data_IF_492884107446
#
_entry.id   IF_492884107446
#
_cell.length_a   1.000
_cell.length_b   1.000
_cell.length_c   1.000
_cell.angle_alpha   90.00
_cell.angle_beta   90.00
_cell.angle_gamma   90.00
#
_symmetry.space_group_name_H-M   'P 1'
#
loop_
_entity.id
_entity.type
_entity.pdbx_description
1 polymer ?
#
# COMPACT_ATOMS: atom_id res chain seq x y z
N UNK A 1 -15.10 21.35 -6.84
CA UNK A 1 -15.67 20.28 -6.93
C UNK A 1 -14.47 19.82 -7.38
N UNK A 2 -12.91 19.77 -6.69
CA UNK A 2 -11.42 19.48 -7.95
C UNK A 2 -10.84 18.31 -6.23
N UNK A 3 -11.36 18.32 -5.25
CA UNK A 3 -10.19 17.56 -4.39
C UNK A 3 -10.06 15.82 -4.82
N UNK A 4 -11.22 14.98 -5.00
CA UNK A 4 -11.32 13.52 -5.13
C UNK A 4 -10.93 13.30 -6.35
N UNK A 5 -11.28 13.80 -7.36
CA UNK A 5 -10.37 13.31 -8.29
C UNK A 5 -8.69 13.66 -8.56
N UNK A 6 -8.14 14.62 -8.17
CA UNK A 6 -6.36 14.94 -7.39
C UNK A 6 -6.23 13.77 -6.30
N UNK A 7 -7.16 13.33 -5.21
CA UNK A 7 -6.93 12.22 -4.66
C UNK A 7 -6.41 10.97 -5.09
N UNK A 8 -7.65 10.62 -6.21
CA UNK A 8 -7.37 9.47 -7.34
C UNK A 8 -5.73 9.27 -7.86
N UNK A 9 -6.27 10.66 -9.05
CA UNK A 9 -4.70 10.70 -9.47
C UNK A 9 -3.38 10.16 -8.97
N UNK A 10 -3.77 11.16 -7.56
CA UNK A 10 -2.35 10.66 -6.78
C UNK A 10 -2.06 9.49 -6.11
N UNK A 11 -3.24 8.80 -5.65
CA UNK A 11 -3.05 6.80 -5.74
C UNK A 11 -2.58 6.36 -6.35
N UNK A 12 -2.92 6.75 -8.03
CA UNK A 12 -2.52 6.24 -8.66
C UNK A 12 -0.85 6.30 -9.68
N UNK A 13 -0.53 7.44 -9.27
CA UNK A 13 0.69 7.94 -8.93
C UNK A 13 1.63 6.78 -8.00
N UNK A 14 1.10 6.43 -7.18
CA UNK A 14 1.26 6.07 -5.37
C UNK A 14 1.09 4.54 -6.19
N UNK A 15 0.27 3.70 -6.76
CA UNK A 15 0.36 2.24 -7.57
C UNK A 15 1.41 2.30 -8.70
N UNK A 16 1.84 3.55 -9.38
CA UNK A 16 2.61 2.98 -10.42
C UNK A 16 4.09 3.06 -9.66
N UNK A 17 4.34 4.06 -8.48
CA UNK A 17 5.47 3.90 -7.90
C UNK A 17 5.49 2.85 -7.25
N UNK A 18 4.59 1.94 -6.24
CA UNK A 18 5.37 0.60 -5.63
C UNK A 18 4.75 -0.49 -6.92
N UNK A 19 3.96 -0.12 -7.94
CA UNK A 19 4.33 -1.47 -8.99
C UNK A 19 5.76 -1.58 -9.62
N UNK A 20 6.93 -0.52 -9.52
CA UNK A 20 8.05 -0.90 -9.71
C UNK A 20 9.08 -1.26 -8.97
N UNK A 21 8.38 -1.79 -7.76
CA UNK A 21 9.28 -2.31 -6.22
C UNK A 21 9.72 -3.56 -6.28
N UNK A 22 8.73 -4.28 -6.49
CA UNK A 22 8.39 -5.25 -6.31
C UNK A 22 9.52 -6.27 -7.00
N UNK A 23 10.31 -6.06 -8.47
CA UNK A 23 11.73 -6.73 -8.72
C UNK A 23 12.49 -5.97 -7.82
N UNK A 24 13.01 -4.69 -7.37
CA UNK A 24 13.69 -4.14 -6.83
C UNK A 24 14.23 -4.96 -5.30
N UNK A 25 13.27 -4.75 -4.43
CA UNK A 25 12.92 -5.66 -2.99
C UNK A 25 12.94 -7.03 -3.36
N UNK A 26 13.15 -7.39 -4.45
CA UNK A 26 13.17 -9.09 -4.61
C UNK A 26 14.68 -9.31 -4.56
N UNK A 27 15.38 -8.28 -5.39
CA UNK A 27 17.02 -8.26 -5.86
C UNK A 27 17.80 -8.28 -4.52
N UNK A 28 17.57 -7.20 -4.01
CA UNK A 28 18.04 -6.68 -2.77
C UNK A 28 17.87 -8.18 -1.45
N UNK A 29 16.69 -8.40 -1.55
CA UNK A 29 16.84 -9.86 -0.29
C UNK A 29 16.93 -10.92 -0.59
N UNK A 30 18.21 -10.90 -2.19
CA UNK A 30 19.02 -12.27 -1.85
C UNK A 30 20.67 -11.39 -1.21
N UNK A 31 20.34 -9.91 -0.99
CA UNK A 31 21.84 -9.95 0.04
C UNK A 31 21.31 -9.15 1.12
N UNK A 32 20.33 -9.04 2.11
CA UNK A 32 19.79 -8.55 3.05
C UNK A 32 18.65 -9.07 3.29
N UNK A 33 18.98 -9.27 4.84
CA UNK A 33 17.68 -10.00 5.49
C UNK A 33 16.44 -8.44 5.56
N UNK A 34 15.54 -9.46 5.60
CA UNK A 34 14.11 -8.96 5.18
C UNK A 34 13.64 -7.79 6.16
N UNK A 35 14.30 -7.92 7.92
CA UNK A 35 13.99 -6.57 8.86
C UNK A 35 15.32 -5.72 9.02
N UNK A 36 16.07 -5.96 8.48
CA UNK A 36 16.94 -5.25 8.37
C UNK A 36 16.93 -4.23 7.14
N UNK A 37 16.45 -4.39 5.74
CA UNK A 37 16.50 -4.10 4.83
C UNK A 37 14.89 -2.93 5.13
N UNK A 38 14.30 -3.42 5.68
CA UNK A 38 12.86 -2.57 5.56
C UNK A 38 12.80 -1.65 7.27
N UNK A 39 14.26 -1.66 8.42
CA UNK A 39 14.35 -1.10 8.79
C UNK A 39 15.08 0.11 8.36
N UNK A 40 16.13 -0.15 7.58
CA UNK A 40 17.06 0.84 7.28
C UNK A 40 16.00 1.72 6.25
N UNK A 41 15.31 1.49 5.25
CA UNK A 41 14.45 2.27 4.47
C UNK A 41 13.25 2.51 4.93
N UNK A 42 12.81 2.47 5.47
CA UNK A 42 11.81 3.11 6.89
C UNK A 42 12.45 4.00 7.87
N UNK A 43 14.02 4.07 7.99
CA UNK A 43 14.60 4.97 9.04
C UNK A 43 14.95 6.43 8.01
N UNK A 44 15.53 5.82 6.43
CA UNK A 44 15.58 6.59 5.96
C UNK A 44 14.85 7.73 5.46
N UNK A 45 13.48 7.48 5.12
CA UNK A 45 12.11 7.51 4.95
C UNK A 45 12.06 8.56 6.29
N UNK A 46 11.89 7.94 7.36
CA UNK A 46 11.61 8.42 8.73
C UNK A 46 12.21 10.28 8.56
N UNK A 47 13.58 10.00 8.50
CA UNK A 47 14.63 11.09 8.75
C UNK A 47 14.23 11.95 7.87
N UNK A 48 13.59 11.63 6.40
CA UNK A 48 13.56 12.72 4.75
C UNK A 48 12.00 13.30 5.66
N UNK A 49 11.48 12.60 6.44
CA UNK A 49 9.93 13.58 6.93
C UNK A 49 9.90 14.37 7.52
N UNK A 50 11.04 14.08 8.86
CA UNK A 50 11.02 14.75 10.19
C UNK A 50 11.93 15.98 9.95
N UNK A 51 12.58 16.30 8.50
CA UNK A 51 13.89 16.79 8.56
C UNK A 51 13.31 18.28 7.36
N UNK A 52 12.22 17.66 6.63
CA UNK A 52 11.39 18.30 5.94
C UNK A 52 10.20 19.13 6.89
N UNK A 53 9.77 18.46 8.07
CA UNK A 53 8.57 19.70 8.79
C UNK A 53 8.37 19.38 10.01
N UNK A 54 10.01 19.73 10.64
CA UNK A 54 10.03 19.00 12.17
C UNK A 54 9.15 19.29 13.23
N UNK A 55 8.46 20.12 13.16
CA UNK A 55 7.32 20.19 13.89
C UNK A 55 5.72 19.52 13.57
N UNK A 56 5.63 18.88 12.55
CA UNK A 56 4.64 18.14 11.66
C UNK A 56 4.29 16.66 13.21
N UNK A 57 5.44 16.15 14.16
CA UNK A 57 4.62 15.11 14.84
C UNK A 57 4.23 15.61 16.06
N UNK A 58 4.89 16.71 16.49
CA UNK A 58 4.11 17.76 17.60
C UNK A 58 3.04 18.69 17.61
N UNK A 59 2.92 19.18 16.30
CA UNK A 59 2.05 19.31 15.95
C UNK A 59 0.22 18.65 16.42
N UNK A 60 0.60 17.51 16.33
CA UNK A 60 -0.23 15.91 16.56
C UNK A 60 -1.15 16.26 17.52
N UNK A 61 -2.39 16.12 17.33
CA UNK A 61 -3.08 15.67 19.00
C UNK A 61 -2.95 14.46 19.81
N UNK A 62 -3.09 14.14 20.92
CA UNK A 62 -2.73 13.29 21.63
C UNK A 62 -3.66 11.82 21.39
N UNK A 63 -4.87 12.19 20.73
CA UNK A 63 -5.68 11.15 20.55
C UNK A 63 -4.72 10.45 18.51
N UNK A 64 -4.82 12.00 17.93
CA UNK A 64 -3.78 11.78 16.51
C UNK A 64 -2.68 11.08 16.78
N UNK A 65 -1.91 11.20 17.89
CA UNK A 65 -0.74 10.65 18.51
C UNK A 65 -0.65 8.79 18.30
N UNK A 66 -1.68 8.67 19.32
CA UNK A 66 -2.35 7.30 19.12
C UNK A 66 -2.71 6.24 18.23
N UNK A 67 -3.45 6.97 17.28
CA UNK A 67 -4.03 6.70 16.01
C UNK A 67 -2.77 6.47 15.20
N UNK A 68 -2.00 7.14 15.26
CA UNK A 68 -0.69 7.22 14.56
C UNK A 68 0.28 6.15 14.64
N UNK A 69 0.70 5.94 16.39
CA UNK A 69 1.18 4.80 16.67
C UNK A 69 0.28 3.20 16.08
N UNK A 70 -1.02 3.40 16.14
CA UNK A 70 -2.12 2.18 15.98
C UNK A 70 -1.31 1.56 14.41
N UNK A 71 -1.91 2.84 13.10
CA UNK A 71 -1.57 2.74 12.13
C UNK A 71 -0.29 2.28 11.55
N UNK A 72 0.78 3.01 12.36
CA UNK A 72 2.11 2.56 11.88
C UNK A 72 2.30 1.26 12.69
N UNK A 73 1.87 0.69 13.61
CA UNK A 73 2.47 -0.83 13.68
C UNK A 73 1.76 -1.73 13.19
N UNK A 74 0.29 -1.66 12.89
CA UNK A 74 -0.25 -2.27 12.18
C UNK A 74 0.45 -2.42 10.26
N UNK A 75 1.13 -1.32 9.87
CA UNK A 75 1.89 -1.06 8.77
C UNK A 75 3.07 -1.98 8.80
N UNK A 76 3.51 -1.81 9.47
CA UNK A 76 5.08 -2.34 9.89
C UNK A 76 4.95 -3.77 10.22
N UNK A 77 4.29 -4.11 10.86
CA UNK A 77 3.56 -5.81 10.75
C UNK A 77 3.34 -6.44 9.77
N UNK A 78 2.78 -5.70 8.77
CA UNK A 78 2.22 -5.66 7.39
C UNK A 78 3.22 -6.11 6.62
N UNK A 79 4.43 -5.12 6.76
CA UNK A 79 5.50 -5.08 5.76
C UNK A 79 6.11 -6.41 6.13
N UNK A 80 6.91 -6.27 7.52
CA UNK A 80 7.55 -7.95 7.79
C UNK A 80 6.83 -8.84 7.21
N UNK A 81 5.67 -9.35 7.07
CA UNK A 81 4.91 -10.29 7.27
C UNK A 81 4.62 -10.65 5.69
N UNK A 82 4.51 -9.28 4.60
CA UNK A 82 4.74 -9.59 3.53
C UNK A 82 6.05 -9.81 2.77
N UNK A 83 6.60 -9.21 3.49
CA UNK A 83 8.08 -9.73 2.50
C UNK A 83 9.50 -10.23 3.11
N UNK A 84 8.57 -11.16 4.41
CA UNK A 84 8.90 -12.25 4.52
C UNK A 84 8.21 -13.50 3.42
N UNK A 85 7.14 -13.44 2.98
CA UNK A 85 6.09 -13.94 2.06
C UNK A 85 6.67 -14.02 1.01
N UNK A 86 7.11 -13.00 0.63
CA UNK A 86 7.56 -12.50 -0.97
C UNK A 86 9.31 -13.07 -0.77
N UNK A 87 9.91 -13.32 0.34
CA UNK A 87 11.07 -14.40 0.25
C UNK A 87 11.17 -15.90 -0.45
N UNK A 88 9.53 -16.52 0.14
CA UNK A 88 9.33 -17.50 -0.12
C UNK A 88 8.34 -18.21 -1.02
N UNK A 89 7.65 -16.82 -1.89
CA UNK A 89 6.81 -17.25 -3.21
C UNK A 89 7.29 -16.31 -4.59
N UNK A 90 7.10 -16.23 -5.45
CA UNK A 90 7.39 -15.79 -6.65
C UNK A 90 6.85 -14.22 -6.28
N UNK A 91 7.38 -12.82 -7.44
CA UNK A 91 6.88 -11.72 -6.72
C UNK A 91 5.61 -11.55 -7.57
N UNK A 92 5.13 -12.39 -8.58
CA UNK A 92 4.07 -11.90 -9.39
C UNK A 92 2.61 -12.46 -8.01
N UNK A 93 2.70 -13.63 -7.70
CA UNK A 93 1.76 -14.35 -6.66
C UNK A 93 1.58 -13.38 -5.70
N UNK A 94 3.45 -12.88 -4.97
CA UNK A 94 2.51 -12.12 -3.78
C UNK A 94 2.43 -10.65 -4.22
N UNK A 95 2.30 -10.16 -5.28
CA UNK A 95 1.48 -9.11 -5.89
C UNK A 95 0.12 -9.33 -5.18
N UNK A 96 0.12 -10.16 -6.19
CA UNK A 96 -1.67 -10.68 -6.80
C UNK A 96 -2.27 -10.98 -5.14
N UNK A 97 -1.69 -11.80 -4.28
CA UNK A 97 -2.09 -12.02 -2.64
C UNK A 97 -2.18 -10.88 -2.13
N UNK A 98 -1.14 -9.50 -1.71
CA UNK A 98 -1.15 -8.42 -1.22
C UNK A 98 -2.60 -7.72 -1.98
N UNK A 99 -2.65 -7.68 -3.13
CA UNK A 99 -4.01 -6.73 -3.82
C UNK A 99 -5.15 -7.54 -3.48
N UNK A 100 -5.31 -8.53 -2.70
CA UNK A 100 -6.55 -9.04 -2.07
C UNK A 100 -7.03 -8.13 -1.05
N UNK A 101 -6.01 -6.81 -0.49
CA UNK A 101 -6.80 -5.55 0.42
C UNK A 101 -7.64 -5.56 -0.20
N UNK A 102 -7.61 -5.50 -1.75
CA UNK A 102 -9.33 -4.51 -2.04
C UNK A 102 -10.75 -5.51 -1.96
N UNK A 103 -10.30 -6.99 -1.82
CA UNK A 103 -11.47 -7.64 -1.28
C UNK A 103 -11.50 -7.25 0.68
N UNK A 104 -10.31 -7.51 1.13
CA UNK A 104 -10.65 -7.17 2.60
C UNK A 104 -10.94 -5.79 3.20
N UNK A 105 -10.24 -5.04 2.70
CA UNK A 105 -10.84 -3.34 3.01
C UNK A 105 -12.64 -3.45 3.08
N UNK A 106 -13.24 -3.59 1.93
CA UNK A 106 -14.83 -3.19 1.89
C UNK A 106 -15.24 -4.20 2.91
N UNK A 107 -14.98 -5.77 2.82
CA UNK A 107 -15.55 -6.52 3.77
C UNK A 107 -15.47 -6.51 5.65
N UNK A 108 -14.29 -5.92 5.64
CA UNK A 108 -13.46 -5.07 6.94
C UNK A 108 -14.37 -3.84 7.33
N UNK A 109 -14.28 -3.15 6.38
CA UNK A 109 -14.94 -1.91 6.89
C UNK A 109 -16.55 -1.30 6.82
N UNK A 110 -17.56 -2.97 6.44
CA UNK A 110 -18.62 -3.12 6.49
C UNK A 110 -18.93 -3.67 8.10
N UNK A 111 -17.95 -4.29 8.45
CA UNK A 111 -18.15 -4.75 9.97
C UNK A 111 -17.96 -4.05 10.92
N UNK A 112 -16.42 -3.18 10.80
CA UNK A 112 -15.57 -2.55 11.80
C UNK A 112 -16.38 -1.11 11.65
N UNK A 113 -16.54 -0.63 10.83
CA UNK A 113 -17.47 0.92 10.36
C UNK A 113 -18.99 0.87 10.57
N UNK A 114 -19.61 -0.51 10.20
CA UNK A 114 -21.00 -0.43 9.74
C UNK A 114 -21.45 -0.07 8.85
N UNK A 115 -21.10 -0.13 7.90
CA UNK A 115 -20.77 1.15 6.50
C UNK A 115 -21.60 0.16 5.42
N UNK A 116 -22.98 0.52 4.47
CA UNK A 116 -23.52 -0.10 3.60
C UNK A 116 -22.18 0.07 2.54
N UNK A 117 -21.57 -1.38 1.94
CA UNK A 117 -21.37 -0.84 0.83
C UNK A 117 -22.12 -1.03 -0.15
N UNK A 118 -22.16 -0.10 -1.21
CA UNK A 118 -23.12 -0.15 -2.52
C UNK A 118 -22.67 -1.18 -3.77
N UNK A 119 -23.59 -1.81 -4.06
CA UNK A 119 -23.58 -2.79 -5.04
C UNK A 119 -22.70 -2.41 -6.40
N UNK A 120 -21.91 -0.98 -6.54
CA UNK A 120 -21.39 -0.74 -7.49
C UNK A 120 -19.71 -1.23 -6.86
N UNK A 121 -19.56 -0.85 -5.67
CA UNK A 121 -17.89 -1.34 -5.24
C UNK A 121 -18.29 -2.71 -4.90
N UNK A 122 -19.07 -3.64 -4.72
CA UNK A 122 -19.05 -4.57 -4.57
C UNK A 122 -18.50 -5.58 -5.84
N UNK A 123 -19.47 -5.25 -7.25
CA UNK A 123 -19.19 -5.82 -8.64
C UNK A 123 -17.36 -5.26 -9.31
N UNK A 124 -17.15 -3.99 -8.86
CA UNK A 124 -15.57 -3.45 -8.53
C UNK A 124 -14.80 -4.31 -8.11
N UNK A 125 -15.33 -4.95 -6.51
CA UNK A 125 -14.18 -5.87 -6.20
C UNK A 125 -13.64 -7.09 -7.14
N UNK A 126 -15.14 -7.30 -7.31
CA UNK A 126 -15.01 -8.79 -7.82
C UNK A 126 -14.02 -8.50 -9.50
N UNK A 127 -14.27 -7.26 -10.05
CA UNK A 127 -13.99 -7.20 -11.36
C UNK A 127 -12.19 -7.31 -11.26
N UNK A 128 -12.17 -6.32 -9.99
CA UNK A 128 -10.26 -6.26 -9.68
C UNK A 128 -9.89 -7.65 -9.21
N UNK A 129 -10.90 -8.94 -8.63
CA UNK A 129 -10.01 -10.13 -7.53
C UNK A 129 -9.86 -10.64 -8.73
N UNK A 130 -10.72 -10.78 -9.60
CA UNK A 130 -10.65 -11.47 -11.16
C UNK A 130 -9.15 -10.88 -11.86
N UNK A 131 -9.19 -9.82 -12.11
CA UNK A 131 -8.08 -9.01 -12.85
C UNK A 131 -6.98 -9.48 -12.38
N UNK A 132 -6.79 -8.66 -10.92
CA UNK A 132 -5.51 -9.17 -11.02
C UNK A 132 -4.97 -11.24 -10.65
N UNK A 133 -6.23 -11.75 -10.53
CA UNK A 133 -5.79 -13.16 -10.93
C UNK A 133 -5.23 -13.67 -11.74
N UNK A 134 -6.13 -12.92 -12.87
CA UNK A 134 -5.24 -13.13 -14.37
C UNK A 134 -3.71 -12.84 -14.34
N UNK A 135 -3.45 -11.19 -13.99
CA UNK A 135 -2.50 -10.72 -14.36
C UNK A 135 -1.29 -11.88 -13.41
N UNK A 136 -1.88 -12.22 -12.06
CA UNK A 136 -0.51 -12.54 -11.69
C UNK A 136 -0.78 -14.22 -11.14
N UNK A 137 -2.34 -14.76 -11.48
CA UNK A 137 -1.87 -16.44 -10.82
C UNK A 137 -1.16 -17.27 -11.77
N UNK A 138 -0.26 -17.72 -11.97
CA UNK A 138 0.53 -18.39 -12.25
C UNK A 138 0.25 -20.40 -11.64
N UNK A 139 -0.41 -20.72 -11.68
CA UNK A 139 -0.84 -22.35 -11.10
C UNK A 139 -1.37 -21.82 -9.73
N UNK A 140 -1.97 -22.98 -8.73
CA UNK A 140 -2.29 -22.63 -7.68
C UNK A 140 -1.50 -23.51 -6.52
N UNK A 141 -0.77 -22.62 -5.88
CA UNK A 141 0.22 -23.58 -4.91
C UNK A 141 -0.13 -22.72 -3.42
N UNK A 142 -0.89 -23.20 -2.37
CA UNK A 142 -0.88 -22.46 -1.06
C UNK A 142 -0.03 -22.77 0.04
N UNK A 143 1.49 -22.13 -0.48
CA UNK A 143 2.62 -22.02 0.72
C UNK A 143 2.74 -21.19 1.59
N UNK A 144 3.86 -21.40 2.64
CA UNK A 144 3.92 -20.57 4.00
C UNK A 144 4.33 -18.92 2.77
N UNK A 145 4.36 -19.02 1.89
CA UNK A 145 4.99 -17.68 1.28
C UNK A 145 3.47 -17.00 0.81
N UNK A 146 2.55 -17.60 0.34
CA UNK A 146 1.27 -17.60 0.05
C UNK A 146 0.23 -16.91 1.12
N UNK A 147 0.35 -17.49 2.11
CA UNK A 147 -0.65 -17.17 3.63
C UNK A 147 -0.11 -16.45 4.23
N UNK A 148 1.33 -16.03 4.58
CA UNK A 148 2.01 -14.56 5.11
C UNK A 148 1.54 -13.66 4.17
N UNK A 149 1.64 -13.63 2.71
CA UNK A 149 0.89 -12.53 2.11
C UNK A 149 -0.24 -12.22 2.31
N UNK A 150 -1.25 -12.72 2.36
CA UNK A 150 -2.53 -13.29 2.38
C UNK A 150 -2.71 -12.18 4.37
N UNK A 151 -1.99 -12.53 4.70
CA UNK A 151 -1.89 -12.05 6.26
C UNK A 151 -1.77 -10.73 6.26
N UNK A 152 -0.63 -10.37 5.78
CA UNK A 152 -0.22 -9.00 4.99
C UNK A 152 -1.69 -8.17 4.30
N UNK A 153 -2.38 -8.29 3.49
CA UNK A 153 -3.05 -8.06 2.45
C UNK A 153 -4.04 -7.49 4.06
N UNK A 154 -4.66 -8.48 4.89
CA UNK A 154 -5.82 -8.06 5.43
C UNK A 154 -5.02 -7.42 6.83
N UNK A 155 -3.92 -7.17 6.90
CA UNK A 155 -3.11 -5.97 7.82
C UNK A 155 -3.59 -4.74 6.92
N UNK A 156 -3.04 -4.55 5.96
CA UNK A 156 -3.33 -3.27 4.98
C UNK A 156 -4.47 -3.12 4.70
N UNK A 157 -5.47 -4.18 4.66
CA UNK A 157 -6.82 -3.57 4.98
C UNK A 157 -6.93 -2.70 6.26
N UNK A 158 -6.74 -3.43 7.12
CA UNK A 158 -6.55 -2.69 8.63
C UNK A 158 -6.77 -1.14 8.19
N UNK A 159 -4.92 -0.96 8.09
CA UNK A 159 -4.76 0.43 8.37
C UNK A 159 -5.09 1.45 7.10
N UNK A 160 -5.53 0.83 5.38
CA UNK A 160 -6.26 1.29 4.76
C UNK A 160 -8.04 1.86 5.43
N UNK A 161 -8.73 0.79 6.05
CA UNK A 161 -9.33 1.32 6.91
C UNK A 161 -9.57 2.62 7.66
N UNK A 162 -8.18 2.29 8.99
CA UNK A 162 -8.00 3.49 10.00
C UNK A 162 -7.49 4.75 9.21
N UNK A 163 -6.94 4.40 8.03
CA UNK A 163 -6.38 5.72 7.31
C UNK A 163 -7.30 6.39 7.25
N UNK A 164 -8.42 5.94 5.96
CA UNK A 164 -9.73 6.92 5.84
C UNK A 164 -10.55 6.88 6.77
N UNK A 165 -10.57 6.88 8.12
CA UNK A 165 -11.41 6.98 9.23
C UNK A 165 -10.80 8.13 10.34
N UNK A 166 -9.21 8.01 10.03
CA UNK A 166 -8.58 9.18 10.88
C UNK A 166 -7.54 10.14 10.03
N UNK A 167 -7.38 10.01 8.90
CA UNK A 167 -7.24 10.77 8.25
C UNK A 167 -7.44 11.99 8.16
N UNK A 168 -7.17 13.40 7.84
CA UNK A 168 -7.62 14.56 7.50
C UNK A 168 -6.71 15.22 6.89
N UNK A 169 -6.74 16.39 5.86
CA UNK A 169 -6.11 17.19 5.04
C UNK A 169 -4.95 17.81 6.05
N UNK A 170 -5.11 18.10 7.28
CA UNK A 170 -4.45 18.85 8.15
C UNK A 170 -3.59 18.40 9.29
N UNK A 171 -3.74 16.98 9.13
CA UNK A 171 -2.76 15.99 10.15
C UNK A 171 -1.89 14.80 8.68
N UNK A 172 -1.90 14.59 7.67
CA UNK A 172 -2.15 13.80 7.02
C UNK A 172 -0.11 13.63 6.86
N UNK A 173 0.24 14.68 7.28
CA UNK A 173 1.61 14.86 7.21
C UNK A 173 2.09 14.48 8.46
N UNK A 174 1.97 14.96 9.44
CA UNK A 174 2.25 14.37 10.64
C UNK A 174 1.90 12.93 11.06
N UNK A 175 0.68 12.17 10.76
CA UNK A 175 0.57 10.98 10.73
C UNK A 175 1.25 10.06 9.90
N UNK A 176 2.03 10.79 8.97
CA UNK A 176 2.80 9.77 8.18
C UNK A 176 4.09 10.29 8.30
N UNK A 177 4.70 10.77 9.19
CA UNK A 177 6.25 10.68 9.56
C UNK A 177 6.14 10.34 11.09
N UNK A 178 4.99 10.05 12.00
CA UNK A 178 4.87 8.81 12.81
C UNK A 178 4.55 7.65 12.70
N UNK A 179 3.71 7.68 11.70
CA UNK A 179 3.55 6.07 10.98
C UNK A 179 4.66 5.60 11.00
N UNK A 180 5.87 6.61 10.07
CA UNK A 180 7.41 6.02 9.49
C UNK A 180 8.20 5.89 10.61
N UNK A 181 8.16 6.55 11.55
CA UNK A 181 8.79 6.17 12.58
C UNK A 181 8.43 5.21 13.89
N UNK A 182 7.17 5.32 13.47
CA UNK A 182 6.93 3.67 14.29
C UNK A 182 7.00 2.19 13.25
N UNK A 183 6.90 2.34 12.13
CA UNK A 183 7.20 1.27 11.21
C UNK A 183 8.76 1.10 11.70
N UNK A 184 9.48 2.10 11.58
CA UNK A 184 11.09 1.55 12.04
C UNK A 184 11.05 0.90 13.00
N UNK A 185 10.34 1.73 13.60
CA UNK A 185 10.80 0.69 15.59
C UNK A 185 10.70 -0.49 15.31
N UNK A 186 9.63 -0.76 14.41
CA UNK A 186 8.55 -2.00 14.47
C UNK A 186 9.94 -3.27 13.56
N UNK A 187 10.29 -2.87 12.75
CA UNK A 187 11.21 -3.23 11.66
C UNK A 187 12.30 -3.56 12.49
N UNK A 188 12.28 -2.59 12.83
CA UNK A 188 14.36 -2.72 13.80
C UNK A 188 14.29 -3.45 15.03
N UNK A 189 13.01 -4.03 15.68
CA UNK A 189 12.53 -4.61 17.03
C UNK A 189 12.97 -6.68 16.04
N UNK A 190 12.16 -6.12 14.82
CA UNK A 190 12.35 -7.42 14.05
C UNK A 190 13.69 -7.86 13.53
N UNK A 191 14.78 -6.99 13.62
CA UNK A 191 16.41 -7.28 12.85
C UNK A 191 17.17 -7.38 13.90
N UNK A 192 16.69 -7.00 15.70
CA UNK A 192 17.62 -7.23 16.54
C UNK A 192 17.95 -9.19 16.28
N UNK A 193 17.52 -9.96 16.23
CA UNK A 193 17.76 -11.38 15.91
C UNK A 193 18.84 -11.94 14.88
N UNK A 194 19.68 -10.84 14.18
CA UNK A 194 20.49 -11.30 12.80
C UNK A 194 21.51 -10.30 12.87
N UNK A 195 21.83 -9.50 13.95
CA UNK A 195 22.70 -8.37 13.38
C UNK A 195 22.52 -7.40 12.22
N UNK A 196 23.02 -6.14 11.83
CA UNK A 196 22.37 -5.28 10.92
C UNK A 196 23.24 -5.26 9.65
N UNK A 197 23.03 -5.90 8.84
CA UNK A 197 23.37 -5.91 7.51
C UNK A 197 23.22 -4.89 6.55
N UNK A 198 24.14 -4.01 6.12
CA UNK A 198 24.40 -2.59 5.40
C UNK A 198 24.15 -3.00 3.69
N UNK A 199 23.45 -2.11 2.64
CA UNK A 199 23.40 -2.48 1.23
C UNK A 199 24.90 -2.25 0.96
N UNK A 200 25.72 -3.15 0.00
CA UNK A 200 27.10 -3.73 0.23
C UNK A 200 28.03 -2.62 -0.87
N UNK A 201 27.01 -2.42 -2.10
CA UNK A 201 27.42 -1.58 -3.11
C UNK A 201 26.45 -0.55 -3.56
N UNK A 202 27.29 0.65 -4.63
CA UNK A 202 26.18 1.68 -5.06
C UNK A 202 24.99 2.01 -5.34
N UNK A 203 24.73 0.86 -6.23
CA UNK A 203 23.75 0.15 -6.82
C UNK A 203 22.81 -0.05 -5.82
N UNK A 204 23.04 -0.87 -4.62
CA UNK A 204 21.87 -1.67 -3.53
C UNK A 204 21.59 -0.21 -2.61
N UNK A 205 22.54 0.82 -2.50
CA UNK A 205 22.05 2.09 -1.85
C UNK A 205 21.20 2.90 -3.00
N UNK A 206 21.30 2.82 -4.07
CA UNK A 206 20.40 3.79 -4.77
C UNK A 206 18.70 2.90 -5.20
N UNK A 207 18.67 1.83 -4.73
CA UNK A 207 17.62 1.01 -4.89
C UNK A 207 16.97 1.08 -3.70
N UNK A 208 17.65 1.23 -2.18
CA UNK A 208 17.04 1.99 -0.78
C UNK A 208 17.04 3.08 -1.16
N UNK A 209 17.60 4.02 -1.55
CA UNK A 209 16.95 5.51 -1.38
C UNK A 209 15.97 5.56 -1.89
N UNK A 210 15.93 4.97 -3.37
CA UNK A 210 14.59 5.34 -4.23
C UNK A 210 13.22 4.91 -3.30
N UNK A 211 13.34 3.58 -2.53
CA UNK A 211 12.46 2.91 -1.98
C UNK A 211 11.88 3.04 -0.72
N UNK A 212 12.94 4.23 -0.19
CA UNK A 212 12.61 5.43 1.04
C UNK A 212 11.95 6.54 0.81
N UNK A 213 12.55 6.95 -0.28
CA UNK A 213 12.03 8.49 -0.29
C UNK A 213 10.75 8.18 -1.17
N UNK A 214 11.22 7.27 -2.56
CA UNK A 214 9.74 7.45 -3.60
C UNK A 214 8.50 6.74 -2.55
N UNK A 215 8.66 5.30 -2.50
CA UNK A 215 7.94 4.24 -2.77
C UNK A 215 7.45 4.15 -0.97
N UNK A 216 8.45 5.33 -0.27
CA UNK A 216 8.06 5.43 1.42
C UNK A 216 7.19 6.04 2.17
N UNK A 217 8.69 7.01 1.98
CA UNK A 217 7.99 8.55 2.35
C UNK A 217 7.14 9.32 1.54
N UNK A 218 7.01 9.63 0.25
CA UNK A 218 6.23 10.49 -0.91
C UNK A 218 5.01 9.51 -0.86
N UNK A 219 5.25 7.84 -0.67
CA UNK A 219 4.24 7.15 -0.73
C UNK A 219 3.23 7.44 -0.04
N UNK A 220 3.74 7.26 0.92
CA UNK A 220 2.86 7.13 2.37
C UNK A 220 2.08 8.55 2.55
N UNK A 221 2.58 9.84 2.33
CA UNK A 221 2.59 10.90 2.59
C UNK A 221 0.93 11.21 1.39
N UNK A 222 1.56 10.95 -0.06
CA UNK A 222 0.00 11.08 -0.39
C UNK A 222 -0.84 10.03 -0.10
N UNK A 223 -1.12 8.73 0.24
CA UNK A 223 -1.69 7.94 0.54
C UNK A 223 -2.52 8.69 1.23
N UNK A 224 -2.22 9.18 2.77
CA UNK A 224 -2.17 9.36 3.69
C UNK A 224 -3.21 10.54 3.40
N UNK A 225 -2.59 11.56 2.92
CA UNK A 225 -3.80 12.41 2.30
C UNK A 225 -5.02 11.98 1.07
N UNK A 226 -4.28 11.44 0.10
CA UNK A 226 -5.58 11.49 -0.60
C UNK A 226 -7.11 10.40 0.51
N UNK A 227 -6.43 9.74 1.07
CA UNK A 227 -7.23 8.52 1.91
C UNK A 227 -8.04 9.89 2.92
N UNK A 228 -7.78 10.79 3.37
CA UNK A 228 -8.39 11.93 4.18
C UNK A 228 -9.77 12.34 2.86
N UNK A 229 -9.22 12.51 1.28
CA UNK A 229 -10.71 12.82 0.53
C UNK A 229 -11.11 11.65 -0.02
N UNK A 230 -11.21 10.65 0.30
CA UNK A 230 -11.80 9.19 -0.72
C UNK A 230 -11.91 8.29 0.68
N UNK A 231 -13.33 7.69 0.40
CA UNK A 231 -13.23 6.28 1.02
C UNK A 231 -12.23 5.30 1.26
N UNK A 232 -12.16 4.76 2.12
CA UNK A 232 -11.25 3.22 2.21
C UNK A 232 -11.94 2.22 0.84
N UNK A 233 -12.75 1.77 0.46
CA UNK A 233 -12.94 1.37 -0.42
C UNK A 233 -12.54 1.62 -1.61
N UNK A 234 -12.48 3.29 -1.96
CA UNK A 234 -12.39 3.67 -3.03
C UNK A 234 -10.75 3.71 -2.96
N UNK A 235 -10.30 3.85 -2.66
CA UNK A 235 -8.78 4.05 -2.00
C UNK A 235 -7.74 2.75 -2.49
N UNK A 236 -8.57 1.98 -2.05
CA UNK A 236 -8.28 0.36 -2.14
C UNK A 236 -8.27 0.16 -3.73
N UNK A 237 -9.23 0.27 -4.12
CA UNK A 237 -8.92 0.05 -5.37
C UNK A 237 -8.74 0.76 -6.32
N UNK A 238 -8.30 2.14 -6.41
CA UNK A 238 -7.40 2.81 -7.25
C UNK A 238 -6.32 1.98 -6.98
N UNK A 239 -5.50 1.82 -6.23
CA UNK A 239 -4.27 1.47 -5.78
C UNK A 239 -4.16 -0.08 -5.93
N UNK A 240 -5.56 -1.17 -6.64
CA UNK A 240 -5.24 -2.52 -7.46
C UNK A 240 -4.86 -1.56 -8.83
N UNK A 241 -4.27 -0.37 -9.25
CA UNK A 241 -3.50 -0.38 -10.23
C UNK A 241 -2.14 -0.72 -10.49
N UNK A 242 -1.85 -0.71 -9.24
CA UNK A 242 -0.41 -1.23 -8.99
C UNK A 242 -0.07 -2.63 -9.88
N UNK A 243 -0.04 -3.62 -10.03
CA UNK A 243 0.20 -4.80 -10.45
C UNK A 243 0.24 -4.50 -12.02
N UNK A 244 -0.98 -3.25 -12.83
CA UNK A 244 -1.18 -2.78 -14.21
C UNK A 244 0.00 -2.30 -14.08
N UNK A 245 0.86 -1.37 -13.51
CA UNK A 245 1.60 -0.50 -13.89
C UNK A 245 2.86 -1.16 -13.77
N UNK A 246 3.07 -2.11 -12.82
CA UNK A 246 4.79 -2.99 -12.98
C UNK A 246 4.52 -3.84 -14.28
N UNK A 247 3.38 -4.34 -14.63
CA UNK A 247 3.37 -5.23 -15.95
C UNK A 247 3.87 -4.02 -16.96
N UNK A 248 3.18 -3.01 -16.95
CA UNK A 248 2.99 -1.74 -17.70
C UNK A 248 4.62 -1.55 -17.66
N UNK A 249 5.27 -1.41 -16.99
CA UNK A 249 6.97 -1.20 -16.40
C UNK A 249 7.63 -2.08 -17.17
N UNK A 250 7.15 -3.81 -16.93
CA UNK A 250 8.16 -4.71 -17.65
C UNK A 250 8.04 -5.00 -18.88
N UNK A 251 7.13 -4.37 -19.59
CA UNK A 251 6.91 -4.30 -21.26
C UNK A 251 7.55 -2.77 -21.92
N UNK A 252 7.41 -1.83 -20.92
CA UNK A 252 7.93 -0.79 -21.36
C UNK A 252 9.47 -0.60 -21.36
N UNK A 253 9.90 -1.30 -20.29
CA UNK A 253 11.13 -1.52 -20.61
C UNK A 253 11.90 -3.11 -21.40
N UNK A 254 11.26 -3.85 -21.77
CA UNK A 254 11.58 -4.74 -22.64
C UNK A 254 12.23 -5.96 -22.22
N UNK A 255 11.70 -6.20 -20.73
CA UNK A 255 11.95 -7.27 -19.86
C UNK A 255 10.52 -8.04 -20.09
N UNK A 256 9.48 -7.98 -20.47
CA UNK A 256 8.66 -9.08 -20.69
C UNK A 256 7.69 -8.68 -22.26
N UNK A 257 7.05 -9.65 -22.62
CA UNK A 257 6.28 -9.40 -24.23
C UNK A 257 4.74 -9.26 -23.66
N UNK A 258 4.26 -8.39 -24.55
CA UNK A 258 2.58 -8.03 -24.30
C UNK A 258 2.12 -9.73 -24.56
N UNK A 259 1.14 -10.20 -23.54
CA UNK A 259 0.75 -11.37 -23.42
C UNK A 259 -1.01 -10.98 -23.60
N UNK A 260 -1.53 -11.40 -23.88
CA UNK A 260 -3.35 -12.01 -23.79
C UNK A 260 -3.68 -11.71 -22.44
N UNK A 261 -3.07 -12.26 -21.49
CA UNK A 261 -3.18 -12.75 -20.14
C UNK A 261 -3.42 -10.86 -19.55
N UNK A 262 -2.04 -10.23 -19.86
CA UNK A 262 -1.84 -8.82 -19.28
C UNK A 262 -2.75 -8.23 -20.08
N UNK A 263 -3.47 -8.31 -21.37
CA UNK A 263 -4.33 -7.19 -21.88
C UNK A 263 -5.94 -7.40 -20.92
N UNK A 264 -6.10 -9.19 -20.55
CA UNK A 264 -7.30 -9.37 -20.26
C UNK A 264 -7.71 -8.49 -18.98
N UNK A 265 -6.34 -8.98 -17.96
CA UNK A 265 -6.43 -8.41 -16.67
C UNK A 265 -5.95 -7.40 -16.29
N UNK A 266 -5.60 -6.66 -16.96
CA UNK A 266 -5.12 -5.04 -16.96
C UNK A 266 -6.34 -4.56 -16.99
N UNK A 267 -7.27 -4.76 -18.22
CA UNK A 267 -8.51 -4.38 -18.86
C UNK A 267 -9.52 -4.69 -17.38
N UNK A 268 -9.77 -5.69 -16.83
CA UNK A 268 -10.40 -6.00 -15.86
C UNK A 268 -10.21 -5.17 -14.76
N UNK A 269 -8.78 -5.05 -13.97
CA UNK A 269 -8.51 -3.79 -13.27
C UNK A 269 -8.73 -2.45 -13.41
N UNK A 270 -8.49 -2.03 -14.18
CA UNK A 270 -8.87 -0.57 -15.42
C UNK A 270 -10.15 -0.55 -15.45
N UNK A 271 -11.06 -1.59 -15.63
CA UNK A 271 -12.69 -1.31 -15.59
C UNK A 271 -13.08 -1.61 -14.11
N UNK A 272 -12.74 -1.85 -13.03
CA UNK A 272 -12.92 -1.71 -11.56
C UNK A 272 -12.74 -0.69 -10.73
N UNK A 273 -11.42 -0.09 -11.60
CA UNK A 273 -11.26 1.83 -11.01
C UNK A 273 -12.37 2.83 -11.56
N UNK A 274 -12.62 2.46 -12.91
CA UNK A 274 -13.34 3.26 -13.95
C UNK A 274 -14.88 3.11 -13.42
N UNK A 275 -15.40 2.10 -12.72
CA UNK A 275 -16.50 1.68 -12.51
C UNK A 275 -16.89 2.29 -11.16
N UNK A 276 -15.79 2.30 -10.39
CA UNK A 276 -16.08 3.27 -8.85
C UNK A 276 -15.93 4.84 -8.99
N UNK A 277 -14.77 5.48 -9.98
CA UNK A 277 -14.81 6.51 -10.22
C UNK A 277 -16.28 6.88 -10.82
N UNK A 278 -16.95 6.39 -11.90
CA UNK A 278 -17.96 6.56 -12.55
C UNK A 278 -19.22 6.52 -11.96
N UNK A 279 -19.32 5.69 -11.04
CA UNK A 279 -20.30 5.26 -10.24
C UNK A 279 -21.39 6.43 -9.47
N UNK A 280 -22.52 6.26 -9.55
CA UNK A 280 -23.29 6.90 -8.88
C UNK A 280 -23.11 7.48 -7.09
N UNK A 281 -22.04 8.63 -6.61
CA UNK A 281 -21.82 9.16 -5.55
C UNK A 281 -23.13 8.94 -4.74
N UNK A 282 -23.53 7.87 -3.64
CA UNK A 282 -24.48 7.87 -2.73
C UNK A 282 -24.15 9.19 -1.93
N UNK A 283 -25.23 9.94 -1.23
CA UNK A 283 -25.23 11.21 -0.26
C UNK A 283 -24.54 10.67 0.66
N UNK A 284 -24.56 9.32 1.37
CA UNK A 284 -23.99 8.50 2.75
C UNK A 284 -22.24 8.35 2.49
N UNK A 285 -21.57 8.34 1.58
CA UNK A 285 -20.06 8.52 1.39
C UNK A 285 -19.83 9.26 1.22
N UNK A 286 -20.66 10.86 1.43
CA UNK A 286 -20.21 12.13 1.25
C UNK A 286 -19.65 12.60 2.55
N UNK A 287 -20.97 12.26 3.58
CA UNK A 287 -21.13 12.05 4.89
C UNK A 287 -19.72 11.84 5.86
N UNK A 288 -19.79 10.54 5.65
CA UNK A 288 -18.24 9.95 6.19
C UNK A 288 -16.89 10.89 6.12
N UNK A 289 -16.60 11.47 5.46
CA UNK A 289 -15.84 12.25 5.94
C UNK A 289 -15.59 13.34 6.70
N UNK A 290 -16.73 13.29 7.89
CA UNK A 290 -16.82 14.03 9.02
C UNK A 290 -17.11 13.49 10.01
N UNK A 291 -17.19 12.12 10.26
CA UNK A 291 -17.70 11.67 11.17
C UNK A 291 -16.40 11.27 11.80
N UNK A 292 -15.11 11.78 11.99
CA UNK A 292 -14.36 11.63 13.02
C UNK A 292 -14.40 12.72 13.54
N UNK A 293 -14.90 14.14 13.38
CA UNK A 293 -14.91 15.14 14.22
C UNK A 293 -15.60 15.00 15.93
#
# INVERSE_FOLDING_TARGET
>A
MTHPRIAVLALLAVAAAWGSTFFLTKDLLTRMDVADYLALRFAIASIALIVINPPAISRLSRLDRGRGIALGVTYGIAQLVQTEGLRHTSASVSGFVTGMYVVFTPLLAAVILRHKIGRWAWVAVVLATVGLGVLSLNGFSMGTGELLTLASAGLYALHIIGLGAWSTPSNAFGLSALQMVVITVVCAIGALPGGFTLPSGSGDWLRVIYMALIAGALALIVQTWAQAHLTPTRAAIAMTMEPVFASGFAVLFGSESVTARMLFGGALVMSAMYLVELAPRRKIEAEVQHLAQ
#
